data_IF_423632446945
#
_entry.id   IF_423632446945
#
_cell.length_a   1.000
_cell.length_b   1.000
_cell.length_c   1.000
_cell.angle_alpha   90.00
_cell.angle_beta   90.00
_cell.angle_gamma   90.00
#
_symmetry.space_group_name_H-M   'P 1'
#
loop_
_entity.id
_entity.type
_entity.pdbx_description
1 polymer ?
#
# COMPACT_ATOMS: atom_id res chain seq x y z
N UNK A 1 15.13 20.37 13.49
CA UNK A 1 15.52 19.34 14.18
C UNK A 1 14.55 17.95 13.86
N UNK A 2 15.10 17.15 13.67
CA UNK A 2 15.14 15.69 13.39
C UNK A 2 14.60 15.03 14.25
N UNK A 3 13.28 14.89 14.88
CA UNK A 3 13.06 14.11 16.04
C UNK A 3 12.85 12.31 15.95
N UNK A 4 13.12 11.72 16.78
CA UNK A 4 13.11 10.20 17.26
C UNK A 4 11.75 9.14 16.15
N UNK A 5 10.73 10.17 15.49
CA UNK A 5 9.80 9.73 14.93
C UNK A 5 10.02 10.31 13.83
N UNK A 6 11.02 11.31 13.29
CA UNK A 6 11.24 11.65 11.77
C UNK A 6 11.83 10.16 10.30
N UNK A 7 10.71 10.01 9.75
CA UNK A 7 11.30 8.86 8.76
C UNK A 7 12.85 9.28 8.08
N UNK A 8 13.37 8.03 7.88
CA UNK A 8 14.13 8.36 7.08
C UNK A 8 13.99 8.52 6.12
N UNK A 9 15.14 9.13 4.47
CA UNK A 9 15.06 9.00 3.70
C UNK A 9 14.39 7.86 2.61
N UNK A 10 14.86 7.09 2.85
CA UNK A 10 14.06 5.74 2.12
C UNK A 10 12.60 5.48 2.93
N UNK A 11 12.21 5.57 4.02
CA UNK A 11 11.02 5.59 4.76
C UNK A 11 10.03 6.68 3.97
N UNK A 12 10.73 8.00 3.73
CA UNK A 12 9.78 9.11 2.98
C UNK A 12 9.20 8.44 1.63
N UNK A 13 10.43 7.93 0.82
CA UNK A 13 10.33 7.42 -0.97
C UNK A 13 9.36 6.36 -0.26
N UNK A 14 9.42 5.98 0.48
CA UNK A 14 8.67 4.66 0.07
C UNK A 14 7.16 5.20 0.69
N UNK A 15 6.67 5.87 1.49
CA UNK A 15 5.48 6.68 1.78
C UNK A 15 4.92 7.43 0.79
N UNK A 16 5.74 8.12 -0.30
CA UNK A 16 5.81 8.76 -1.39
C UNK A 16 5.31 8.36 -2.59
N UNK A 17 5.69 7.42 -2.81
CA UNK A 17 5.69 6.67 -3.55
C UNK A 17 4.27 5.07 -3.76
N UNK A 18 4.27 5.23 -1.83
CA UNK A 18 2.91 4.49 -1.88
C UNK A 18 1.63 5.20 -2.07
N UNK A 19 1.47 6.99 -1.34
CA UNK A 19 0.77 7.51 -2.01
C UNK A 19 0.24 7.92 -3.31
N UNK A 20 1.15 8.31 -3.86
CA UNK A 20 0.93 8.38 -5.04
C UNK A 20 0.29 6.69 -6.06
N UNK A 21 0.57 6.00 -5.89
CA UNK A 21 -0.01 4.76 -6.60
C UNK A 21 -1.05 4.72 -6.20
N UNK A 22 -1.60 4.96 -4.45
CA UNK A 22 -2.94 4.63 -4.06
C UNK A 22 -4.19 5.75 -4.12
N UNK A 23 -3.30 7.19 -4.88
CA UNK A 23 -4.29 8.16 -5.31
C UNK A 23 -4.84 8.02 -6.70
N UNK A 24 -3.66 7.35 -7.65
CA UNK A 24 -3.93 6.98 -8.65
C UNK A 24 -4.77 5.63 -8.94
N UNK A 25 -4.38 4.61 -8.13
CA UNK A 25 -5.13 3.35 -8.40
C UNK A 25 -5.89 2.60 -7.80
N UNK A 26 -6.27 3.00 -6.90
CA UNK A 26 -6.86 2.95 -5.30
C UNK A 26 -8.07 4.05 -5.57
N UNK A 27 -7.91 5.12 -5.15
CA UNK A 27 -9.10 6.17 -5.14
C UNK A 27 -9.83 6.24 -5.90
N UNK A 28 -9.35 5.94 -7.22
CA UNK A 28 -10.78 5.83 -8.26
C UNK A 28 -11.65 4.93 -7.64
N UNK A 29 -11.76 3.74 -7.28
CA UNK A 29 -12.27 2.79 -7.47
C UNK A 29 -12.94 2.85 -5.84
N UNK A 30 -13.11 3.56 -5.11
CA UNK A 30 -13.57 3.85 -3.63
C UNK A 30 -14.82 4.08 -3.87
N UNK A 31 -15.48 4.89 -4.50
CA UNK A 31 -16.51 5.00 -4.08
C UNK A 31 -17.72 4.25 -4.77
N UNK A 32 -17.13 3.35 -5.80
CA UNK A 32 -18.11 2.39 -6.35
C UNK A 32 -17.93 1.08 -5.21
N UNK A 33 -17.11 1.16 -4.45
CA UNK A 33 -16.39 -0.22 -4.19
C UNK A 33 -17.77 -0.18 -2.64
N UNK A 34 -17.60 1.26 -2.29
CA UNK A 34 -18.48 1.15 -0.98
C UNK A 34 -19.84 1.57 -1.45
N UNK A 35 -20.25 2.43 -2.79
CA UNK A 35 -21.93 2.10 -2.95
C UNK A 35 -22.24 0.54 -3.47
N UNK A 36 -21.79 -0.08 -3.98
CA UNK A 36 -22.19 -1.66 -4.66
C UNK A 36 -21.48 -2.68 -4.02
N UNK A 37 -21.04 -2.74 -3.13
CA UNK A 37 -20.22 -3.72 -2.53
C UNK A 37 -19.44 -4.48 -3.56
N UNK A 38 -19.05 -3.93 -4.40
CA UNK A 38 -18.03 -4.52 -5.36
C UNK A 38 -16.54 -4.29 -5.15
N UNK A 39 -16.52 -5.39 -5.76
CA UNK A 39 -14.63 -5.53 -5.74
C UNK A 39 -14.14 -5.85 -7.22
N UNK A 40 -12.94 -5.28 -7.46
CA UNK A 40 -12.39 -5.41 -8.55
C UNK A 40 -11.72 -6.81 -8.89
N UNK A 41 -12.11 -7.80 -9.56
CA UNK A 41 -11.26 -9.05 -9.80
C UNK A 41 -9.86 -9.45 -9.82
N UNK A 42 -9.36 -8.42 -10.52
CA UNK A 42 -8.20 -8.17 -11.04
C UNK A 42 -6.89 -7.39 -9.71
N UNK A 43 -7.95 -6.92 -9.31
CA UNK A 43 -7.26 -5.99 -8.02
C UNK A 43 -6.09 -6.51 -7.11
N UNK A 44 -6.46 -7.73 -7.02
CA UNK A 44 -4.89 -8.34 -5.80
C UNK A 44 -3.83 -8.92 -7.00
N UNK A 45 -4.60 -9.45 -8.21
CA UNK A 45 -3.17 -9.88 -9.04
C UNK A 45 -2.24 -8.56 -10.11
N UNK A 46 -3.30 -6.95 -9.40
CA UNK A 46 -2.46 -6.05 -10.32
C UNK A 46 -1.46 -5.42 -8.95
N UNK A 47 -1.66 -5.73 -7.57
CA UNK A 47 -0.86 -5.07 -6.19
C UNK A 47 -0.23 -5.86 -6.68
N UNK A 48 0.16 -7.33 -6.66
CA UNK A 48 1.51 -8.65 -7.00
C UNK A 48 1.76 -7.71 -7.63
N UNK A 49 1.92 -8.00 -8.92
CA UNK A 49 2.47 -7.42 -10.34
C UNK A 49 3.20 -6.29 -9.95
N UNK A 50 2.69 -4.95 -9.31
CA UNK A 50 3.06 -4.02 -9.06
C UNK A 50 3.95 -4.14 -7.63
N UNK A 51 4.21 -4.57 -6.61
CA UNK A 51 5.06 -5.16 -5.77
C UNK A 51 4.36 -4.82 -4.40
N UNK A 52 3.47 -4.50 -4.27
CA UNK A 52 2.59 -4.29 -3.28
C UNK A 52 2.00 -5.56 -1.81
N UNK A 53 2.82 -7.25 -2.89
CA UNK A 53 2.22 -8.09 -1.76
C UNK A 53 3.55 -8.19 -1.39
N UNK A 54 3.51 -9.05 -0.24
CA UNK A 54 4.35 -9.82 0.44
C UNK A 54 5.79 -8.95 0.84
N UNK A 55 5.39 -7.83 1.59
CA UNK A 55 6.17 -6.42 1.56
C UNK A 55 7.39 -6.89 2.04
N UNK A 56 6.92 -7.43 3.54
CA UNK A 56 7.91 -7.88 5.25
C UNK A 56 8.51 -9.67 4.41
N UNK A 57 7.98 -10.05 3.49
CA UNK A 57 8.05 -11.12 3.05
C UNK A 57 10.05 -11.50 2.63
N UNK A 58 10.27 -12.37 2.98
CA UNK A 58 11.95 -12.91 2.81
C UNK A 58 12.30 -12.64 1.25
N UNK A 59 12.85 -11.83 0.49
CA UNK A 59 13.31 -11.47 -0.69
C UNK A 59 13.84 -13.11 -1.56
N UNK A 60 14.13 -14.32 -0.80
CA UNK A 60 14.64 -15.37 -1.45
C UNK A 60 13.19 -16.22 -1.81
N UNK A 61 12.21 -15.43 -1.22
CA UNK A 61 10.73 -16.32 -1.30
C UNK A 61 10.20 -15.08 -2.45
N UNK A 62 10.89 -14.15 -2.63
CA UNK A 62 10.04 -13.42 -3.87
C UNK A 62 9.60 -11.89 -3.03
N UNK A 63 9.42 -11.87 -1.78
CA UNK A 63 9.07 -10.50 -1.21
C UNK A 63 9.99 -9.40 -1.35
N UNK A 64 9.50 -8.25 -0.55
CA UNK A 64 10.10 -6.79 -0.89
C UNK A 64 11.27 -6.89 0.37
N UNK A 65 11.09 -7.65 1.16
CA UNK A 65 12.16 -7.95 2.36
C UNK A 65 12.22 -6.10 3.38
N UNK A 66 10.85 -5.55 3.42
CA UNK A 66 10.68 -4.48 3.92
C UNK A 66 10.42 -5.13 5.66
N UNK A 67 11.02 -3.68 6.43
CA UNK A 67 10.84 -3.20 7.75
C UNK A 67 9.11 -3.22 7.76
N UNK A 68 8.69 -3.57 8.57
CA UNK A 68 7.14 -3.25 9.32
C UNK A 68 6.96 -1.95 9.77
N UNK A 69 7.70 -0.55 9.77
CA UNK A 69 7.66 0.55 9.83
C UNK A 69 6.86 1.22 8.13
N UNK A 70 8.19 0.54 7.68
CA UNK A 70 7.48 0.89 5.72
C UNK A 70 6.90 0.18 5.72
N UNK A 71 6.48 -0.94 5.82
CA UNK A 71 4.83 -1.77 5.44
C UNK A 71 3.97 -1.09 5.81
N UNK A 72 3.90 -0.65 7.11
CA UNK A 72 3.13 0.37 8.03
C UNK A 72 2.64 1.83 7.09
N UNK A 73 3.87 2.53 6.22
CA UNK A 73 3.63 3.07 5.91
C UNK A 73 2.99 3.48 4.15
N UNK A 74 2.70 1.74 3.94
CA UNK A 74 2.43 1.57 2.42
C UNK A 74 0.67 1.36 2.89
N UNK A 75 0.71 0.90 3.90
CA UNK A 75 -0.77 0.50 4.88
C UNK A 75 -1.61 1.88 4.60
N UNK A 76 -0.93 2.69 5.63
CA UNK A 76 -1.00 4.07 5.87
C UNK A 76 -1.82 4.80 4.02
N UNK A 77 -1.23 5.17 3.62
CA UNK A 77 -1.34 5.34 2.03
C UNK A 77 -2.49 4.76 1.55
N UNK A 78 -2.71 3.30 1.56
CA UNK A 78 -3.57 2.23 1.10
C UNK A 78 -5.30 3.17 1.90
N UNK A 79 -5.00 3.16 3.10
CA UNK A 79 -6.56 3.25 4.00
C UNK A 79 -6.52 4.87 4.09
N UNK A 80 -5.92 5.32 3.65
CA UNK A 80 -5.54 6.86 3.78
C UNK A 80 -6.82 7.21 1.53
N UNK A 81 -6.80 5.96 1.24
CA UNK A 81 -7.24 6.55 0.02
C UNK A 81 -8.28 5.79 -0.59
N UNK A 82 -8.22 4.60 0.12
CA UNK A 82 -9.38 3.42 0.18
C UNK A 82 -8.96 2.49 1.10
N UNK A 83 -10.07 2.65 1.79
CA UNK A 83 -10.28 1.63 3.13
C UNK A 83 -10.42 0.57 2.88
N UNK A 84 -11.58 0.04 1.90
CA UNK A 84 -11.88 -0.97 0.86
C UNK A 84 -11.01 -2.16 0.62
N UNK A 85 -10.14 -1.66 -0.38
CA UNK A 85 -8.98 -2.04 -0.89
C UNK A 85 -7.95 -2.15 0.21
N UNK A 86 -7.55 -1.45 0.90
CA UNK A 86 -6.80 -1.39 2.35
C UNK A 86 -7.15 -2.80 3.00
N UNK A 87 -8.35 -2.99 3.11
CA UNK A 87 -8.84 -4.08 4.16
C UNK A 87 -8.65 -5.60 3.68
N UNK A 88 -8.94 -5.56 1.90
CA UNK A 88 -8.66 -6.63 1.80
C UNK A 88 -7.36 -7.35 0.91
N UNK A 89 -6.60 -6.18 1.19
CA UNK A 89 -4.86 -6.13 0.83
C UNK A 89 -4.19 -7.29 2.26
N UNK A 90 -4.41 -6.25 3.18
CA UNK A 90 -3.97 -7.31 4.54
C UNK A 90 -4.59 -6.45 5.99
#
# INVERSE_FOLDING_TARGET
MMTPFSLTDEQRAIQDAAFRYAEAELHPLFARMDDEDWYPEHLMAKLGADGYCGLTAPVDLGGAGMDLLSAGLVAEAFAYWNTNASFIWG
#
